data_IF_948565317542
#
_entry.id   IF_948565317542
#
_cell.length_a   1.000
_cell.length_b   1.000
_cell.length_c   1.000
_cell.angle_alpha   90.00
_cell.angle_beta   90.00
_cell.angle_gamma   90.00
#
_symmetry.space_group_name_H-M   'P 1'
#
loop_
_entity.id
_entity.type
_entity.pdbx_description
1 polymer ?
#
# COMPACT_ATOMS: atom_id res chain seq x y z
N UNK A 1 -30.57 29.78 -21.42
CA UNK A 1 -29.69 29.65 -22.10
C UNK A 1 -29.68 27.90 -21.81
N UNK A 2 -30.13 26.55 -22.73
CA UNK A 2 -30.10 25.54 -22.55
C UNK A 2 -28.70 24.95 -23.23
N UNK A 3 -28.18 24.72 -22.14
CA UNK A 3 -26.92 23.91 -22.84
C UNK A 3 -26.80 22.67 -23.19
N UNK A 4 -26.34 22.02 -24.13
CA UNK A 4 -26.44 20.89 -25.01
C UNK A 4 -27.04 19.93 -23.77
N UNK A 5 -27.83 19.14 -23.88
CA UNK A 5 -28.03 17.67 -23.15
C UNK A 5 -26.76 16.78 -24.14
N UNK A 6 -25.58 16.61 -22.67
CA UNK A 6 -24.78 15.87 -23.94
C UNK A 6 -25.56 14.24 -23.84
N UNK A 7 -25.65 13.44 -25.15
CA UNK A 7 -26.62 12.28 -25.29
C UNK A 7 -25.75 11.46 -23.65
N UNK A 8 -26.51 11.05 -22.89
CA UNK A 8 -26.14 10.26 -21.91
C UNK A 8 -25.32 9.07 -22.00
N UNK A 9 -26.17 8.67 -22.90
CA UNK A 9 -25.11 6.75 -23.41
C UNK A 9 -23.37 7.16 -24.03
N UNK A 10 -23.83 8.33 -24.85
CA UNK A 10 -22.31 8.77 -25.77
C UNK A 10 -21.33 9.68 -24.77
N UNK A 11 -22.15 10.28 -24.28
CA UNK A 11 -20.69 10.52 -23.09
C UNK A 11 -20.36 9.93 -22.01
N UNK A 12 -20.91 8.93 -21.50
CA UNK A 12 -20.93 7.56 -20.56
C UNK A 12 -19.64 6.99 -21.42
N UNK A 13 -19.75 6.63 -22.23
CA UNK A 13 -19.03 5.64 -23.72
C UNK A 13 -17.74 6.89 -23.25
N UNK A 14 -17.30 7.76 -23.82
CA UNK A 14 -16.35 8.75 -24.07
C UNK A 14 -15.53 9.09 -22.70
N UNK A 15 -16.44 9.41 -21.56
CA UNK A 15 -15.44 9.38 -20.47
C UNK A 15 -15.06 8.20 -19.54
N UNK A 16 -15.96 7.01 -19.82
CA UNK A 16 -15.60 5.69 -19.16
C UNK A 16 -14.08 5.46 -18.83
N UNK A 17 -13.45 5.08 -20.00
CA UNK A 17 -11.63 5.20 -20.03
C UNK A 17 -11.03 5.81 -19.38
N UNK A 18 -11.43 6.67 -19.44
CA UNK A 18 -10.44 8.03 -18.60
C UNK A 18 -11.30 8.02 -16.89
N UNK A 19 -12.36 7.44 -17.06
CA UNK A 19 -12.75 7.42 -15.12
C UNK A 19 -12.04 6.22 -14.79
N UNK A 20 -11.55 4.84 -15.37
CA UNK A 20 -11.21 4.13 -15.46
C UNK A 20 -9.28 4.17 -15.14
N UNK A 21 -9.10 5.05 -16.08
CA UNK A 21 -7.52 5.13 -16.10
C UNK A 21 -7.37 6.19 -14.54
N UNK A 22 -7.73 6.78 -13.98
CA UNK A 22 -8.00 7.56 -13.10
C UNK A 22 -8.46 6.35 -11.50
N UNK A 23 -9.10 5.77 -11.63
CA UNK A 23 -9.59 4.27 -10.56
C UNK A 23 -8.15 3.77 -10.56
N UNK A 24 -7.57 3.29 -11.54
CA UNK A 24 -6.21 2.02 -11.81
C UNK A 24 -5.00 3.27 -10.81
N UNK A 25 -4.48 4.24 -11.22
CA UNK A 25 -3.59 5.49 -10.58
C UNK A 25 -4.20 5.29 -9.14
N UNK A 26 -5.24 5.89 -8.68
CA UNK A 26 -5.88 5.57 -7.40
C UNK A 26 -5.51 4.08 -6.45
N UNK A 27 -5.65 3.09 -7.14
CA UNK A 27 -5.35 1.96 -6.38
C UNK A 27 -3.90 1.82 -6.41
N UNK A 28 -2.89 1.96 -7.30
CA UNK A 28 -2.01 2.05 -7.63
C UNK A 28 -1.17 2.80 -6.45
N UNK A 29 -1.56 3.94 -6.48
CA UNK A 29 -0.94 5.21 -5.64
C UNK A 29 -1.51 4.50 -3.92
N UNK A 30 -2.57 4.05 -3.69
CA UNK A 30 -3.06 3.29 -2.25
C UNK A 30 -1.82 2.28 -1.94
N UNK A 31 -1.79 1.23 -2.79
CA UNK A 31 -0.76 0.04 -3.18
C UNK A 31 0.55 0.72 -2.47
N UNK A 32 1.05 1.56 -3.63
CA UNK A 32 2.54 1.93 -2.98
C UNK A 32 2.31 2.66 -1.64
N UNK A 33 1.76 3.42 -1.12
CA UNK A 33 1.28 4.03 0.10
C UNK A 33 1.02 2.63 1.13
N UNK A 34 0.25 1.86 0.89
CA UNK A 34 0.42 1.01 1.79
C UNK A 34 1.30 -0.16 2.27
N UNK A 35 2.16 0.06 0.79
CA UNK A 35 3.34 -0.40 1.33
C UNK A 35 4.82 0.14 1.77
N UNK A 36 4.93 0.96 1.60
CA UNK A 36 5.42 2.50 2.53
C UNK A 36 5.34 2.77 4.12
N UNK A 37 3.70 2.70 4.26
CA UNK A 37 3.25 2.48 5.65
C UNK A 37 3.67 1.00 6.13
N UNK A 38 3.82 -0.18 5.36
CA UNK A 38 4.12 -1.58 5.93
C UNK A 38 5.76 -1.62 6.35
N UNK A 39 6.32 -0.73 5.06
CA UNK A 39 7.74 -0.71 5.50
C UNK A 39 8.46 -0.16 6.87
N UNK A 40 8.15 0.90 6.74
CA UNK A 40 7.92 2.04 7.93
C UNK A 40 7.82 1.53 9.15
N UNK A 41 6.00 0.88 9.27
CA UNK A 41 6.48 0.29 10.45
C UNK A 41 7.33 -1.32 10.82
N UNK A 42 7.59 -2.18 9.77
CA UNK A 42 9.04 -3.08 9.70
C UNK A 42 10.39 -2.79 10.67
N UNK A 43 10.33 -1.27 9.69
CA UNK A 43 11.96 -0.82 10.22
C UNK A 43 11.45 -0.31 11.91
N UNK A 44 11.05 -0.06 12.36
CA UNK A 44 10.39 0.26 13.62
C UNK A 44 10.72 -0.84 14.93
N UNK A 45 9.96 -1.79 13.86
CA UNK A 45 10.13 -3.34 15.04
C UNK A 45 11.33 -3.58 14.72
N UNK A 46 12.06 -3.55 13.45
CA UNK A 46 13.44 -4.05 13.65
C UNK A 46 14.39 -3.76 14.68
N UNK A 47 14.23 -1.91 14.78
CA UNK A 47 14.86 -1.68 15.43
C UNK A 47 14.78 -1.81 16.86
N UNK A 48 13.64 -1.69 17.29
CA UNK A 48 12.83 -2.29 19.11
C UNK A 48 13.71 -3.92 19.15
N UNK A 49 13.85 -4.69 17.99
CA UNK A 49 14.70 -6.12 17.97
C UNK A 49 16.15 -5.48 18.42
N UNK A 50 16.83 -4.94 17.89
CA UNK A 50 17.99 -4.84 17.63
C UNK A 50 18.24 -3.76 19.12
N UNK A 51 17.58 -3.05 19.55
CA UNK A 51 17.58 -2.21 20.86
C UNK A 51 17.47 -3.18 22.27
N UNK A 52 16.55 -4.52 22.10
CA UNK A 52 16.17 -5.35 23.14
C UNK A 52 17.00 -6.80 22.40
N UNK A 53 17.99 -6.48 22.17
CA UNK A 53 18.66 -7.63 21.54
C UNK A 53 19.26 -8.20 22.89
N UNK A 54 19.98 -7.60 23.72
CA UNK A 54 20.89 -8.23 24.83
C UNK A 54 20.25 -8.89 25.58
N UNK A 55 18.51 -8.70 25.86
CA UNK A 55 17.87 -8.79 26.89
C UNK A 55 16.60 -9.96 26.33
N UNK A 56 17.08 -10.83 24.88
CA UNK A 56 16.53 -12.02 24.52
C UNK A 56 17.14 -13.22 24.12
N UNK A 57 16.69 -14.35 23.58
CA UNK A 57 17.04 -15.48 23.22
C UNK A 57 17.86 -14.83 22.02
N UNK A 58 19.33 -15.71 21.31
CA UNK A 58 19.29 -16.15 20.10
C UNK A 58 18.04 -16.49 19.27
N UNK A 59 17.27 -17.86 19.44
CA UNK A 59 16.35 -17.46 19.06
C UNK A 59 15.08 -17.15 18.89
N UNK A 60 14.96 -16.35 19.96
CA UNK A 60 13.37 -15.54 19.62
C UNK A 60 13.83 -14.47 19.08
N UNK A 61 15.43 -13.81 19.09
CA UNK A 61 15.42 -12.73 17.99
C UNK A 61 15.31 -12.87 16.52
N UNK A 62 15.77 -14.22 15.80
CA UNK A 62 15.83 -14.83 14.82
C UNK A 62 14.32 -15.00 14.11
N UNK A 63 13.80 -15.96 15.30
CA UNK A 63 12.10 -15.40 14.89
C UNK A 63 11.24 -14.20 15.02
N UNK A 64 11.77 -13.10 15.83
CA UNK A 64 11.53 -12.23 15.63
C UNK A 64 11.36 -11.19 14.33
N UNK A 65 12.99 -11.43 13.80
CA UNK A 65 13.32 -11.01 12.26
C UNK A 65 12.69 -12.19 11.64
N UNK A 66 12.25 -13.08 11.45
CA UNK A 66 11.93 -14.32 9.86
C UNK A 66 10.66 -13.67 9.93
N UNK A 67 9.63 -13.07 11.24
CA UNK A 67 8.41 -12.65 11.18
C UNK A 67 8.18 -10.85 10.42
N UNK A 68 9.13 -10.17 10.59
CA UNK A 68 9.44 -9.05 10.20
C UNK A 68 9.63 -8.74 8.23
N UNK A 69 10.06 -10.49 8.13
CA UNK A 69 10.50 -10.21 6.73
C UNK A 69 9.47 -11.07 5.66
N UNK A 70 8.38 -11.83 6.92
CA UNK A 70 7.37 -11.93 5.96
C UNK A 70 6.31 -11.09 5.98
N UNK A 71 6.09 -10.12 6.61
CA UNK A 71 5.76 -8.68 6.78
C UNK A 71 5.43 -8.09 5.43
N UNK A 72 7.32 -7.72 5.17
CA UNK A 72 7.33 -6.93 4.03
C UNK A 72 7.06 -8.07 2.56
N UNK A 73 7.63 -9.38 2.52
CA UNK A 73 7.69 -10.23 1.59
C UNK A 73 6.18 -10.75 1.10
N UNK A 74 5.65 -10.69 1.96
CA UNK A 74 3.98 -11.50 1.56
C UNK A 74 4.17 -13.20 1.48
#
# INVERSE_FOLDING_TARGET
>A
MNGPLLDFPSYVAKTEPIRQQHAATQIMEEVDNGLMITAEDVLEEIRYIIDTWPDRSEEENREALREQARRLLG
#
